data_IF_974057895589
#
_entry.id   IF_974057895589
#
_cell.length_a   1.000
_cell.length_b   1.000
_cell.length_c   1.000
_cell.angle_alpha   90.00
_cell.angle_beta   90.00
_cell.angle_gamma   90.00
#
_symmetry.space_group_name_H-M   'P 1'
#
loop_
_entity.id
_entity.type
_entity.pdbx_description
1 polymer ?
#
# COMPACT_ATOMS: atom_id res chain seq x y z
N UNK A 1 -1.52 -1.40 12.99
CA UNK A 1 -2.01 -1.74 11.42
C UNK A 1 -1.78 -2.00 10.92
N UNK A 2 -0.42 -1.37 9.95
CA UNK A 2 0.20 -2.10 8.79
C UNK A 2 0.60 -3.65 8.61
N UNK A 3 0.96 -4.08 9.62
CA UNK A 3 1.38 -5.22 10.14
C UNK A 3 0.07 -5.93 9.14
N UNK A 4 -0.78 -5.99 10.06
CA UNK A 4 -2.26 -6.63 9.36
C UNK A 4 -2.08 -6.62 7.88
N UNK A 5 -2.30 -5.51 7.79
CA UNK A 5 -2.51 -5.38 5.75
C UNK A 5 -1.34 -5.44 5.02
N UNK A 6 0.02 -6.29 5.76
CA UNK A 6 1.05 -7.05 4.98
C UNK A 6 0.18 -8.66 4.24
N UNK A 7 -0.56 -8.60 5.36
CA UNK A 7 -0.98 -10.07 5.34
C UNK A 7 -2.28 -10.66 4.07
N UNK A 8 -2.65 -9.01 3.48
CA UNK A 8 -4.15 -9.00 3.29
C UNK A 8 -3.32 -8.86 1.73
N UNK A 9 -4.10 -9.07 0.18
CA UNK A 9 -3.59 -8.86 -0.78
C UNK A 9 -4.83 -7.88 -1.36
N UNK A 10 -4.10 -6.88 -2.34
CA UNK A 10 -5.07 -5.88 -2.77
C UNK A 10 -5.19 -4.69 -2.53
N UNK A 11 -6.17 -3.85 -2.64
CA UNK A 11 -6.08 -3.01 -2.04
C UNK A 11 -7.24 -2.65 -0.52
N UNK A 12 -6.74 -2.09 0.39
CA UNK A 12 -7.64 -2.02 1.84
C UNK A 12 -7.95 -0.79 2.28
N UNK A 13 -9.32 -0.72 2.62
CA UNK A 13 -10.10 0.46 3.09
C UNK A 13 -10.24 0.66 4.19
N UNK A 14 -10.15 1.35 5.06
CA UNK A 14 -10.40 1.51 6.08
C UNK A 14 -10.89 2.70 7.15
N UNK A 15 -12.19 2.74 7.23
CA UNK A 15 -12.50 4.50 7.42
C UNK A 15 -13.01 4.73 8.48
N UNK A 16 -12.70 5.76 9.46
CA UNK A 16 -13.10 6.20 10.65
C UNK A 16 -13.18 4.54 11.71
N UNK A 17 -14.18 4.53 11.85
CA UNK A 17 -14.81 4.03 13.02
C UNK A 17 -13.92 2.41 12.71
N UNK A 18 -13.48 1.96 11.50
CA UNK A 18 -13.16 0.45 10.89
C UNK A 18 -11.57 0.52 11.70
N UNK A 19 -11.04 1.48 11.87
CA UNK A 19 -9.50 1.69 12.06
C UNK A 19 -9.64 0.84 13.64
N UNK A 20 -8.85 0.14 13.75
CA UNK A 20 -8.45 -0.51 15.31
C UNK A 20 -7.70 0.36 16.03
N UNK A 21 -7.15 1.54 15.95
CA UNK A 21 -6.36 2.46 16.55
C UNK A 21 -7.27 3.56 16.78
N UNK A 22 -7.65 4.41 17.79
CA UNK A 22 -8.12 4.77 17.96
C UNK A 22 -8.29 6.15 17.60
N UNK A 23 -6.63 6.77 17.62
CA UNK A 23 -6.14 8.33 17.05
C UNK A 23 -6.53 7.66 15.70
N UNK A 24 -6.71 6.65 14.99
CA UNK A 24 -6.64 6.95 13.44
C UNK A 24 -8.13 6.56 13.08
N UNK A 25 -9.53 7.49 14.12
CA UNK A 25 -11.20 7.02 13.53
C UNK A 25 -11.61 8.04 13.22
N UNK A 26 -10.74 9.40 13.35
CA UNK A 26 -10.90 10.64 12.25
C UNK A 26 -10.48 10.76 11.17
N UNK A 27 -10.25 9.42 11.07
CA UNK A 27 -9.08 9.62 9.07
C UNK A 27 -9.82 8.11 8.13
N UNK A 28 -9.39 8.77 6.82
CA UNK A 28 -9.52 7.37 6.70
C UNK A 28 -8.01 6.90 6.17
N UNK A 29 -8.03 5.34 5.92
CA UNK A 29 -6.73 5.05 5.30
C UNK A 29 -6.64 4.10 4.19
N UNK A 30 -6.23 4.40 3.02
CA UNK A 30 -6.40 3.61 1.19
C UNK A 30 -5.02 2.80 1.78
N UNK A 31 -4.75 1.56 1.43
CA UNK A 31 -3.61 0.73 1.59
C UNK A 31 -3.48 0.00 0.39
N UNK A 32 -1.91 -0.69 -0.09
CA UNK A 32 -1.96 -1.76 -1.18
C UNK A 32 -0.37 -2.31 -0.91
N UNK A 33 -0.17 -3.47 -0.62
CA UNK A 33 0.80 -3.77 -0.80
C UNK A 33 1.74 -4.13 -2.11
N UNK A 34 2.70 -4.07 -1.76
CA UNK A 34 4.21 -3.48 -2.80
C UNK A 34 4.60 -4.82 -2.57
N UNK A 35 5.10 -5.80 -4.18
CA UNK A 35 5.63 -6.87 -3.70
C UNK A 35 7.26 -7.02 -4.55
N UNK A 36 7.87 -7.52 -4.29
CA UNK A 36 9.61 -8.79 -5.25
C UNK A 36 9.18 -9.98 -4.98
N UNK A 37 8.97 -10.38 -6.42
CA UNK A 37 8.96 -12.26 -6.49
C UNK A 37 7.82 -12.92 -5.43
N UNK A 38 6.87 -12.41 -5.92
CA UNK A 38 5.93 -12.49 -5.09
C UNK A 38 5.89 -12.63 -3.61
N UNK A 39 7.06 -12.03 -3.16
CA UNK A 39 7.10 -11.86 -1.70
C UNK A 39 6.45 -10.33 -1.15
N UNK A 40 5.53 -10.07 -0.50
CA UNK A 40 5.04 -9.12 0.14
C UNK A 40 6.46 -8.17 0.82
N UNK A 41 6.51 -7.37 0.42
CA UNK A 41 7.91 -6.44 1.02
C UNK A 41 7.40 -5.35 1.91
N UNK A 42 6.33 -4.87 2.01
CA UNK A 42 5.49 -3.99 2.64
C UNK A 42 4.76 -3.54 2.55
N UNK A 43 3.77 -2.21 2.75
CA UNK A 43 2.52 -1.79 2.65
C UNK A 43 2.70 -0.14 2.44
N UNK A 44 2.21 0.49 1.09
CA UNK A 44 2.59 1.31 0.93
C UNK A 44 0.47 2.26 1.36
N UNK A 45 0.25 3.41 1.91
CA UNK A 45 -0.96 4.02 1.87
C UNK A 45 -1.26 5.42 2.06
N UNK A 46 -2.22 5.73 1.60
CA UNK A 46 -2.97 6.90 1.84
C UNK A 46 -3.93 7.72 3.08
N UNK A 47 -3.44 8.16 3.89
CA UNK A 47 -4.12 8.70 5.09
C UNK A 47 -5.02 10.34 4.64
N UNK A 48 -5.96 10.52 4.96
CA UNK A 48 -6.96 11.24 4.61
C UNK A 48 -7.74 11.43 5.61
N UNK A 49 -8.78 12.82 5.56
CA UNK A 49 -10.10 12.79 6.59
C UNK A 49 -11.28 11.61 5.97
N UNK A 50 -12.21 11.68 6.64
CA UNK A 50 -13.83 10.96 6.49
C UNK A 50 -14.36 10.88 4.92
N UNK A 51 -13.46 12.25 4.42
CA UNK A 51 -14.74 12.16 3.08
C UNK A 51 -13.58 12.58 1.93
N UNK A 52 -13.16 11.71 1.05
CA UNK A 52 -12.73 12.12 -0.17
C UNK A 52 -12.79 11.13 -1.33
N UNK A 53 -11.86 11.61 -2.30
CA UNK A 53 -12.42 11.09 -3.84
C UNK A 53 -11.87 9.95 -3.61
N UNK A 54 -12.68 8.79 -3.14
CA UNK A 54 -12.18 7.04 -2.98
C UNK A 54 -11.72 6.63 -4.16
N UNK A 55 -12.44 7.00 -4.95
CA UNK A 55 -12.24 6.33 -6.15
C UNK A 55 -10.81 6.03 -6.77
N UNK A 56 -10.22 7.86 -6.81
CA UNK A 56 -9.12 8.23 -7.77
C UNK A 56 -8.01 7.88 -6.61
N UNK A 57 -8.16 7.95 -4.96
CA UNK A 57 -7.05 7.71 -4.26
C UNK A 57 -6.94 5.94 -4.38
N UNK A 58 -8.13 5.22 -4.45
CA UNK A 58 -8.18 3.75 -4.50
C UNK A 58 -7.22 3.78 -6.08
N UNK A 59 -7.39 4.11 -7.08
CA UNK A 59 -7.32 3.91 -8.16
C UNK A 59 -5.14 4.46 -8.23
N UNK A 60 -4.99 5.81 -6.99
CA UNK A 60 -3.65 6.42 -6.72
C UNK A 60 -2.86 5.27 -6.24
N UNK A 61 -3.00 4.68 -5.08
CA UNK A 61 -2.66 3.59 -4.21
C UNK A 61 -2.53 2.41 -4.88
N UNK A 62 -3.25 2.19 -5.78
CA UNK A 62 -3.01 0.55 -6.05
C UNK A 62 -2.00 0.75 -7.45
N UNK A 63 -2.40 1.84 -8.16
CA UNK A 63 -0.94 2.17 -9.28
C UNK A 63 0.45 2.60 -8.97
N UNK A 64 0.36 2.77 -7.57
CA UNK A 64 1.45 3.03 -6.99
C UNK A 64 2.09 2.18 -6.59
N UNK A 65 1.35 1.50 -5.53
CA UNK A 65 2.19 -0.18 -5.16
C UNK A 65 2.56 -0.87 -6.67
N UNK A 66 1.71 -1.18 -7.41
CA UNK A 66 2.13 -1.85 -8.81
C UNK A 66 3.82 -1.02 -9.40
N UNK A 67 3.72 0.33 -9.61
CA UNK A 67 5.01 0.71 -10.14
C UNK A 67 6.46 0.73 -9.00
N UNK A 68 5.86 0.50 -7.92
CA UNK A 68 6.80 0.45 -6.69
C UNK A 68 7.19 -1.11 -6.70
N UNK A 69 6.74 -1.71 -6.94
CA UNK A 69 6.94 -3.44 -6.99
C UNK A 69 7.53 -4.12 -8.78
N UNK A 70 7.38 -3.03 -9.27
CA UNK A 70 7.59 -3.01 -10.82
C UNK A 70 9.20 -2.23 -10.92
N UNK A 71 9.84 -1.22 -10.36
CA UNK A 71 10.82 -0.81 -9.51
C UNK A 71 11.75 -1.54 -9.18
N UNK A 72 11.22 -1.86 -7.85
CA UNK A 72 12.23 -3.14 -7.53
C UNK A 72 12.49 -4.13 -8.01
N UNK A 73 12.02 -4.65 -8.77
CA UNK A 73 11.96 -6.10 -9.47
C UNK A 73 13.28 -5.33 -10.43
N UNK A 74 13.47 -4.26 -11.11
CA UNK A 74 14.23 -3.62 -12.30
C UNK A 74 15.79 -3.17 -11.13
N UNK A 75 15.64 -2.62 -10.24
CA UNK A 75 16.88 -2.17 -9.87
C UNK A 75 17.80 -3.82 -8.96
N UNK A 76 17.19 -4.48 -8.44
CA UNK A 76 18.46 -5.85 -8.63
C UNK A 76 18.76 -6.15 -9.93
N UNK A 77 18.29 -5.91 -11.15
CA UNK A 77 18.74 -6.42 -11.97
C UNK A 77 19.92 -5.66 -12.72
N UNK A 78 20.41 -4.12 -12.18
CA UNK A 78 21.52 -3.22 -11.98
C UNK A 78 22.54 -3.47 -10.83
N UNK A 79 22.16 -4.01 -9.85
CA UNK A 79 22.86 -4.45 -8.60
C UNK A 79 23.93 -5.74 -8.95
N UNK A 80 23.18 -6.49 -9.48
CA UNK A 80 24.00 -8.21 -9.60
C UNK A 80 24.25 -8.63 -11.19
N UNK A 81 24.66 -7.29 -11.98
CA UNK A 81 25.92 -7.82 -12.73
C UNK A 81 26.46 -8.70 -12.18
N UNK A 82 26.64 -10.66 -12.86
CA UNK A 82 27.60 -10.72 -12.24
C UNK A 82 28.55 -10.59 -13.70
N UNK A 83 30.33 -10.28 -13.68
CA UNK A 83 30.90 -10.63 -14.23
C UNK A 83 31.35 -11.36 -15.37
#
# INVERSE_FOLDING_TARGET
>A
LLSRMADERGVQVMIGSENPVKEMRECSLIASTYTYRDQVLGVLGVVGPRRMAYSDVISLVDETARLVSDSLSRVKHQLYLPS
#
